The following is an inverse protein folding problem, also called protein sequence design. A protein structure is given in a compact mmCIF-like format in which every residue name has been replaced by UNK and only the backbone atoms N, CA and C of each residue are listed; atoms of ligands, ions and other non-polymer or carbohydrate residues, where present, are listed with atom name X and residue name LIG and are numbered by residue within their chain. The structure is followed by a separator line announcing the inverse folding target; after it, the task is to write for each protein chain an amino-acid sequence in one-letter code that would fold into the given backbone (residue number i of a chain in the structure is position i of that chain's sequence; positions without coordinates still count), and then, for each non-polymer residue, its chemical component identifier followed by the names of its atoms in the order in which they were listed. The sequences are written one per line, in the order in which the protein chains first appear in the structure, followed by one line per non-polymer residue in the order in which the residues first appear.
data_IF_101763053858
#
_entry.id   IF_101763053858
#
_cell.length_a   1.000
_cell.length_b   1.000
_cell.length_c   1.000
_cell.angle_alpha   90.00
_cell.angle_beta   90.00
_cell.angle_gamma   90.00
#
_symmetry.space_group_name_H-M   'P 1'
#
loop_
_entity.id
_entity.type
_entity.pdbx_description
1 polymer ?
#
# COMPACT_ATOMS: atom_id res chain seq x y z
N UNK A 1 -21.72 -16.43 23.00
CA UNK A 1 -20.39 -15.41 21.80
C UNK A 1 -20.62 -14.64 21.47
N UNK A 2 -20.28 -13.40 21.97
CA UNK A 2 -20.43 -11.83 21.83
C UNK A 2 -19.84 -11.77 20.88
N UNK A 3 -20.75 -11.40 19.32
CA UNK A 3 -20.70 -11.00 18.47
C UNK A 3 -20.24 -9.23 19.05
N UNK A 4 -19.11 -9.23 18.86
CA UNK A 4 -18.32 -8.05 18.78
C UNK A 4 -18.43 -7.17 17.82
N UNK A 5 -19.35 -6.28 17.12
CA UNK A 5 -19.81 -5.97 16.26
C UNK A 5 -18.63 -4.64 16.22
N UNK A 6 -17.60 -4.98 15.68
CA UNK A 6 -16.08 -4.49 15.22
C UNK A 6 -16.63 -3.11 14.51
N UNK A 7 -17.19 -1.83 14.60
CA UNK A 7 -16.96 -0.90 13.60
C UNK A 7 -15.80 -0.40 13.54
N UNK A 8 -15.31 0.13 12.48
CA UNK A 8 -13.65 0.85 12.27
C UNK A 8 -13.72 1.76 11.18
N UNK A 9 -13.68 2.61 11.31
CA UNK A 9 -13.49 3.65 10.23
C UNK A 9 -12.50 4.59 9.92
N UNK A 10 -11.54 4.45 9.15
CA UNK A 10 -10.11 5.22 9.10
C UNK A 10 -10.75 6.04 7.96
N UNK A 11 -9.65 8.00 8.04
CA UNK A 11 -9.40 8.32 7.12
C UNK A 11 -8.02 8.70 7.13
N UNK A 12 -7.42 8.52 5.21
CA UNK A 12 -6.07 8.59 5.44
C UNK A 12 -5.69 9.62 4.50
N UNK A 13 -4.90 10.53 4.52
CA UNK A 13 -3.87 11.71 3.32
C UNK A 13 -2.81 11.13 3.04
N UNK A 14 -2.79 10.28 1.85
CA UNK A 14 -1.51 9.83 1.34
C UNK A 14 -0.59 10.98 1.73
N UNK A 15 0.61 10.99 2.15
CA UNK A 15 1.66 11.88 1.44
C UNK A 15 2.65 11.09 0.15
N UNK A 16 3.93 12.32 0.24
CA UNK A 16 4.41 12.06 -0.96
C UNK A 16 5.91 11.87 -0.40
N UNK A 17 6.10 11.70 0.37
CA UNK A 17 7.20 11.26 1.77
C UNK A 17 8.74 10.48 1.10
N UNK A 18 7.92 9.27 0.38
CA UNK A 18 8.85 8.24 -0.10
C UNK A 18 8.50 8.13 -1.73
N UNK A 19 7.81 8.98 -2.39
CA UNK A 19 7.46 9.31 -3.69
C UNK A 19 8.61 9.11 -4.45
N UNK A 20 9.32 8.18 -5.32
CA UNK A 20 10.12 7.91 -6.27
C UNK A 20 10.00 8.08 -7.89
N UNK A 21 8.82 8.56 -8.13
CA UNK A 21 8.47 8.30 -9.64
C UNK A 21 8.62 10.39 -10.41
N UNK A 22 9.56 10.04 -11.26
CA UNK A 22 9.93 11.26 -11.82
C UNK A 22 8.58 12.12 -12.19
N UNK A 23 8.81 13.35 -12.64
CA UNK A 23 7.72 14.22 -13.74
C UNK A 23 6.31 14.75 -12.67
N UNK A 24 5.69 13.62 -11.67
CA UNK A 24 4.59 14.07 -11.08
C UNK A 24 4.58 14.49 -9.51
N UNK A 25 3.38 15.24 -9.42
CA UNK A 25 2.77 15.27 -8.06
C UNK A 25 1.85 14.88 -7.73
N UNK A 26 1.70 13.90 -7.11
CA UNK A 26 0.69 13.06 -6.96
C UNK A 26 0.33 13.36 -5.32
N UNK A 27 -1.58 13.02 -5.32
CA UNK A 27 -2.12 13.37 -4.09
C UNK A 27 -3.63 12.49 -4.13
N UNK A 28 -4.21 12.30 -2.99
CA UNK A 28 -4.53 10.93 -2.79
C UNK A 28 -5.33 10.84 -1.28
N UNK A 29 -6.71 10.09 -1.28
CA UNK A 29 -7.02 9.78 -0.02
C UNK A 29 -7.27 8.64 -0.19
N UNK A 30 -7.39 8.10 1.28
CA UNK A 30 -8.48 6.56 1.20
C UNK A 30 -9.29 6.92 2.67
N UNK A 31 -10.21 5.63 2.59
CA UNK A 31 -10.94 5.76 3.77
C UNK A 31 -11.64 4.16 3.97
N UNK A 32 -11.15 3.49 4.92
CA UNK A 32 -11.27 2.30 5.37
C UNK A 32 -12.49 2.65 5.91
N UNK A 33 -13.52 1.82 5.59
CA UNK A 33 -14.94 1.54 6.66
C UNK A 33 -14.97 0.27 6.81
N UNK A 34 -15.42 -0.68 7.82
CA UNK A 34 -15.78 -1.93 8.52
C UNK A 34 -16.59 -1.86 9.30
N UNK A 35 -17.73 -2.88 9.06
CA UNK A 35 -19.08 -3.12 9.72
C UNK A 35 -19.29 -4.87 10.25
N UNK A 36 -19.03 -4.71 11.46
CA UNK A 36 -18.40 -7.02 11.68
C UNK A 36 -17.55 -6.98 11.10
N UNK A 37 -17.86 -8.11 10.60
CA UNK A 37 -17.03 -9.16 9.64
C UNK A 37 -16.22 -8.32 8.34
N UNK A 38 -17.08 -7.62 7.19
CA UNK A 38 -16.78 -6.89 6.18
C UNK A 38 -16.66 -5.36 6.17
N UNK A 39 -15.74 -5.28 5.25
CA UNK A 39 -15.40 -3.72 5.13
C UNK A 39 -15.00 -3.59 3.58
N UNK A 40 -15.00 -2.23 3.39
CA UNK A 40 -14.79 -1.72 1.94
C UNK A 40 -13.20 -0.71 2.20
N UNK A 41 -12.50 -0.28 1.16
CA UNK A 41 -11.44 0.65 1.17
C UNK A 41 -11.76 1.30 0.06
N UNK A 42 -11.88 2.69 0.32
CA UNK A 42 -12.05 3.67 -0.85
C UNK A 42 -10.77 4.22 -1.35
N UNK A 43 -10.23 4.32 -2.16
CA UNK A 43 -9.25 4.84 -2.66
C UNK A 43 -9.30 5.82 -3.40
N UNK A 44 -8.49 7.26 -4.30
CA UNK A 44 -8.66 8.12 -4.90
C UNK A 44 -7.24 8.68 -4.78
N UNK A 45 -6.88 8.64 -6.20
CA UNK A 45 -5.10 9.63 -6.64
C UNK A 45 -5.53 10.70 -8.06
N UNK A 46 -4.74 11.35 -7.37
CA UNK A 46 -4.59 12.31 -8.68
C UNK A 46 -3.48 12.68 -9.02
N UNK A 47 -3.02 13.52 -9.89
CA UNK A 47 -1.79 13.97 -10.81
C UNK A 47 -0.56 12.89 -10.75
N UNK A 48 -1.22 11.70 -11.07
CA UNK A 48 -0.38 10.40 -11.31
C UNK A 48 -0.09 10.40 -12.70
N UNK A 49 0.80 9.24 -13.38
CA UNK A 49 0.37 8.77 -14.39
C UNK A 49 -0.50 8.47 -15.54
N UNK A 50 -0.52 9.20 -16.57
CA UNK A 50 -1.75 8.51 -17.50
C UNK A 50 -1.45 7.13 -17.56
N UNK A 51 -3.04 6.55 -17.09
CA UNK A 51 -3.17 5.26 -17.83
C UNK A 51 -2.64 4.22 -17.51
N UNK A 52 -1.92 4.78 -15.93
CA UNK A 52 -1.10 3.62 -15.38
C UNK A 52 -1.56 2.58 -14.59
N UNK A 53 -1.18 1.54 -13.94
CA UNK A 53 -1.92 0.25 -13.24
C UNK A 53 -0.85 0.47 -11.93
N UNK A 54 -0.92 1.17 -10.45
CA UNK A 54 -0.85 0.77 -9.05
C UNK A 54 -0.53 -0.42 -8.74
N UNK A 55 -0.14 -1.07 -8.19
CA UNK A 55 -0.88 -1.86 -6.42
C UNK A 55 -0.96 -1.36 -5.48
N UNK A 56 -2.07 -1.59 -4.40
CA UNK A 56 -2.23 -1.48 -2.87
C UNK A 56 -2.59 -2.43 -2.51
N UNK A 57 -1.45 -1.73 -1.38
CA UNK A 57 -1.37 -2.59 -0.09
C UNK A 57 -1.45 -2.46 0.99
N UNK A 58 -1.36 -3.15 2.19
CA UNK A 58 -1.15 -2.99 3.84
C UNK A 58 0.17 -3.57 4.05
N UNK A 59 0.70 -3.00 5.05
CA UNK A 59 2.24 -2.89 5.48
C UNK A 59 1.28 -3.28 6.79
N UNK A 60 2.62 -4.35 7.81
CA UNK A 60 2.61 -4.32 8.71
C UNK A 60 3.92 -4.89 9.21
N UNK A 61 4.30 -4.23 10.10
CA UNK A 61 5.89 -4.56 10.87
C UNK A 61 5.64 -5.81 12.15
N UNK A 62 6.02 -6.94 11.55
CA UNK A 62 6.58 -7.98 12.74
C UNK A 62 7.41 -8.08 12.97
N UNK A 63 7.86 -7.18 13.88
CA UNK A 63 9.10 -7.61 14.94
C UNK A 63 10.07 -6.96 14.07
N UNK A 64 10.19 -5.48 13.41
CA UNK A 64 11.45 -5.38 12.34
C UNK A 64 10.78 -5.95 10.86
N UNK A 65 10.46 -6.80 10.91
CA UNK A 65 10.15 -7.43 9.74
C UNK A 65 8.73 -6.63 8.74
N UNK A 66 8.99 -6.14 7.94
CA UNK A 66 7.53 -5.65 7.25
C UNK A 66 7.21 -6.29 6.18
N UNK A 67 6.30 -6.58 6.31
CA UNK A 67 5.46 -7.96 5.54
C UNK A 67 4.14 -6.80 4.82
N UNK A 68 4.18 -7.43 3.31
CA UNK A 68 3.64 -6.41 2.30
C UNK A 68 1.95 -7.78 2.23
N UNK A 69 0.79 -7.40 2.36
CA UNK A 69 -0.26 -7.52 1.66
C UNK A 69 -1.20 -6.94 0.89
N UNK A 70 -0.96 -7.63 -0.80
CA UNK A 70 -1.75 -7.07 -1.54
C UNK A 70 -2.82 -6.96 -1.51
N UNK A 71 -3.77 -6.12 -1.77
CA UNK A 71 -5.00 -5.79 -1.41
C UNK A 71 -5.74 -5.76 -2.65
N UNK A 72 -5.10 -5.20 -3.89
CA UNK A 72 -5.96 -4.75 -5.10
C UNK A 72 -4.61 -3.70 -6.05
N UNK A 73 -5.59 -3.34 -7.12
CA UNK A 73 -4.94 -2.38 -8.34
C UNK A 73 -5.64 -1.27 -7.90
N UNK A 74 -4.72 -0.12 -8.75
CA UNK A 74 -6.08 1.35 -9.03
C UNK A 74 -5.28 1.51 -10.22
N UNK A 75 -6.03 1.84 -11.58
CA UNK A 75 -5.61 2.49 -12.68
C UNK A 75 -6.34 3.90 -12.91
N UNK A 76 -4.94 4.45 -13.59
CA UNK A 76 -5.13 5.74 -13.56
C UNK A 76 -6.06 6.12 -14.67
N UNK A 77 -6.89 7.19 -15.23
CA UNK A 77 -7.62 7.10 -16.33
C UNK A 77 -6.44 8.42 -17.12
N UNK A 78 -7.00 9.05 -18.79
CA UNK A 78 -6.58 9.77 -19.36
C UNK A 78 -5.95 11.13 -18.52
N UNK A 79 -6.72 11.38 -17.54
CA UNK A 79 -6.08 12.57 -16.69
C UNK A 79 -5.13 12.64 -15.56
N UNK A 80 -4.40 11.38 -15.22
CA UNK A 80 -3.70 10.53 -14.08
C UNK A 80 -4.35 10.60 -12.99
N UNK A 81 -5.80 10.48 -13.33
CA UNK A 81 -6.81 10.03 -11.58
C UNK A 81 -7.15 8.71 -11.79
N UNK A 82 -7.08 8.14 -10.39
CA UNK A 82 -7.69 7.10 -10.32
C UNK A 82 -8.62 6.50 -8.98
N UNK A 83 -9.46 5.71 -9.39
CA UNK A 83 -10.55 5.26 -7.84
C UNK A 83 -10.51 4.04 -7.76
N UNK A 84 -10.23 3.36 -6.63
CA UNK A 84 -10.57 2.07 -6.29
C UNK A 84 -11.42 1.76 -5.39
N UNK A 85 -12.12 0.76 -5.57
CA UNK A 85 -12.87 0.58 -3.94
C UNK A 85 -13.10 -0.99 -3.93
N UNK A 86 -12.20 -0.92 -2.89
CA UNK A 86 -11.67 -2.52 -2.74
C UNK A 86 -12.30 -3.41 -1.15
N UNK A 87 -13.07 -4.58 -1.46
CA UNK A 87 -14.13 -4.80 -0.87
C UNK A 87 -13.07 -5.57 0.59
N UNK A 88 -13.60 -5.70 1.71
CA UNK A 88 -12.63 -6.73 2.43
C UNK A 88 -12.94 -7.43 3.40
N UNK A 89 -13.14 -8.78 3.87
CA UNK A 89 -13.25 -9.63 4.74
C UNK A 89 -12.37 -9.75 6.29
N UNK A 90 -12.61 -9.22 7.10
CA UNK A 90 -11.69 -9.44 8.18
C UNK A 90 -11.44 -11.15 8.46
N UNK A 91 -12.29 -11.96 8.03
CA UNK A 91 -11.12 -13.44 7.94
C UNK A 91 -10.81 -13.73 7.35
N UNK A 92 -10.93 -13.27 6.32
CA UNK A 92 -10.05 -13.43 4.81
C UNK A 92 -8.43 -12.55 5.45
N UNK A 93 -8.85 -11.78 6.11
CA UNK A 93 -7.30 -11.03 6.39
C UNK A 93 -6.71 -11.97 7.76
N UNK A 94 -7.29 -12.34 8.45
CA UNK A 94 -6.92 -12.63 9.95
C UNK A 94 -6.29 -14.41 9.31
N UNK A 95 -6.73 -14.75 7.78
CA UNK A 95 -6.17 -16.11 7.59
C UNK A 95 -4.85 -16.04 7.10
N UNK A 96 -4.07 -14.54 6.71
CA UNK A 96 -3.54 -14.23 5.64
C UNK A 96 -1.98 -14.11 6.86
N UNK A 97 -2.53 -13.72 8.20
CA UNK A 97 -1.86 -13.38 9.07
C UNK A 97 -1.98 -12.02 9.90
N UNK A 98 -3.23 -11.42 8.95
CA UNK A 98 -3.21 -9.97 9.56
C UNK A 98 -4.37 -9.52 10.28
N UNK A 99 -3.97 -8.48 11.30
CA UNK A 99 -5.24 -8.12 11.88
C UNK A 99 -5.16 -6.34 11.84
N UNK A 100 -6.80 -6.09 11.48
CA UNK A 100 -6.78 -4.70 11.04
C UNK A 100 -6.11 -4.03 12.10
N UNK A 101 -6.13 -4.09 13.31
CA UNK A 101 -5.29 -3.76 14.31
C UNK A 101 -3.96 -3.03 14.17
N UNK A 102 -3.15 -4.06 13.68
CA UNK A 102 -1.93 -4.52 13.64
C UNK A 102 -1.38 -3.74 12.20
N UNK A 103 -2.44 -3.41 11.17
CA UNK A 103 -1.92 -3.01 10.19
C UNK A 103 -1.38 -1.41 10.31
N UNK A 104 -0.10 -0.65 10.20
CA UNK A 104 0.49 -0.03 10.16
C UNK A 104 0.47 1.28 9.45
N UNK A 105 0.18 0.86 8.22
CA UNK A 105 0.11 1.67 6.68
C UNK A 105 -0.40 1.46 5.57
N UNK A 106 -0.78 1.66 4.70
CA UNK A 106 -1.35 1.41 3.06
C UNK A 106 -0.07 2.29 2.25
N UNK A 107 -0.01 1.33 1.69
CA UNK A 107 1.26 1.98 0.28
C UNK A 107 0.66 1.86 -1.37
N UNK A 108 0.99 2.86 -2.18
CA UNK A 108 0.61 2.72 -3.60
C UNK A 108 1.66 2.55 -4.44
N UNK A 109 2.20 1.59 -5.31
CA UNK A 109 3.20 1.30 -5.78
C UNK A 109 3.26 0.89 -6.93
N UNK A 110 4.34 1.02 -8.00
CA UNK A 110 4.67 -0.23 -9.08
C UNK A 110 5.66 -0.35 -9.14
N UNK A 111 5.66 -1.56 -9.15
CA UNK A 111 7.18 -2.10 -8.84
C UNK A 111 7.89 -1.76 -7.53
N UNK A 112 9.17 -1.30 -8.03
CA UNK A 112 9.99 -0.68 -7.06
C UNK A 112 9.76 0.73 -6.88
N UNK A 113 8.94 1.12 -7.15
CA UNK A 113 8.68 2.82 -7.47
C UNK A 113 7.11 2.71 -6.59
N UNK A 114 7.22 4.08 -6.03
CA UNK A 114 6.64 4.52 -4.62
C UNK A 114 5.80 5.52 -5.47
N UNK A 115 4.32 5.55 -5.49
CA UNK A 115 3.74 6.90 -5.51
C UNK A 115 3.37 7.13 -4.52
N UNK A 116 2.65 6.76 -3.51
CA UNK A 116 1.93 7.39 -1.98
C UNK A 116 2.06 6.47 -1.17
N UNK A 117 2.25 6.38 0.10
CA UNK A 117 1.97 6.21 1.28
C UNK A 117 1.32 7.01 2.33
N UNK A 118 0.75 5.83 3.50
CA UNK A 118 -0.06 6.71 4.76
C UNK A 118 -0.15 5.81 5.59
N UNK A 119 -0.09 6.67 6.86
CA UNK A 119 -0.22 5.47 8.15
C UNK A 119 -1.76 5.18 8.22
N UNK A 120 -2.19 4.45 9.34
CA UNK A 120 -3.66 4.05 9.33
C UNK A 120 -3.94 4.38 11.02
N UNK A 121 -2.66 4.65 12.10
CA UNK A 121 -3.24 4.17 12.86
C UNK A 121 -1.87 5.59 13.36
N UNK A 122 -0.76 5.28 13.66
CA UNK A 122 0.10 6.40 13.66
C UNK A 122 1.59 6.60 13.01
N UNK A 123 2.66 7.23 13.00
CA UNK A 123 3.89 7.28 11.98
C UNK A 123 4.98 6.00 12.74
N UNK A 124 4.72 4.64 12.45
CA UNK A 124 5.76 3.56 13.07
C UNK A 124 7.06 3.35 12.35
N UNK A 125 7.12 4.26 11.40
CA UNK A 125 8.43 4.07 10.19
C UNK A 125 8.18 2.79 9.66
N UNK A 126 7.22 2.57 9.48
CA UNK A 126 6.90 1.11 8.79
C UNK A 126 7.14 1.20 7.23
N UNK A 127 6.47 2.30 6.87
CA UNK A 127 6.63 2.64 5.15
C UNK A 127 8.37 2.51 5.33
N UNK A 128 9.11 3.43 5.65
CA UNK A 128 10.75 3.89 5.58
C UNK A 128 11.21 2.43 5.74
N UNK A 129 11.16 1.58 6.34
CA UNK A 129 11.46 0.05 7.21
C UNK A 129 11.37 -0.70 5.56
N UNK A 130 10.13 -0.38 4.69
CA UNK A 130 9.68 -1.08 3.60
C UNK A 130 10.38 -0.80 2.75
N UNK A 131 10.81 0.81 2.46
CA UNK A 131 11.67 1.49 1.19
C UNK A 131 13.20 0.46 1.56
N UNK A 132 13.45 0.75 2.91
CA UNK A 132 14.82 0.16 2.79
C UNK A 132 15.21 -1.05 2.06
N UNK A 133 14.16 -1.73 2.44
CA UNK A 133 14.22 -3.40 2.03
C UNK A 133 14.47 -3.37 0.48
N UNK A 134 13.37 -2.97 0.01
CA UNK A 134 13.00 -2.52 -1.36
C UNK A 134 14.01 -2.65 -2.42
N UNK A 135 14.76 -1.20 -1.21
CA UNK A 135 15.97 -0.46 -2.35
C UNK A 135 16.82 -1.55 -2.57
N UNK A 136 17.46 -2.58 -1.36
CA UNK A 136 18.54 -3.19 -1.04
C UNK A 136 17.87 -4.72 -2.08
N UNK A 137 16.63 -4.95 -2.39
CA UNK A 137 16.13 -5.93 -3.25
C UNK A 137 16.62 -5.56 -4.65
N UNK A 138 16.33 -4.56 -5.25
CA UNK A 138 16.62 -3.37 -6.00
C UNK A 138 18.09 -3.86 -6.94
N UNK A 139 18.84 -2.96 -5.78
CA UNK A 139 20.14 -3.56 -6.12
C UNK A 139 21.05 -5.02 -6.03
N UNK A 140 20.30 -6.45 -5.53
CA UNK A 140 20.42 -7.39 -5.63
C UNK A 140 20.22 -7.77 -7.22
N UNK A 141 18.72 -7.24 -7.68
CA UNK A 141 18.05 -7.85 -9.07
C UNK A 141 19.44 -7.00 -9.98
N UNK A 142 19.89 -5.98 -9.48
CA UNK A 142 21.02 -5.33 -10.90
C UNK A 142 22.08 -5.81 -10.65
N UNK A 143 22.60 -6.27 -10.01
CA UNK A 143 24.11 -6.94 -9.93
C UNK A 143 24.10 -8.54 -10.69
N UNK A 144 22.68 -9.26 -10.50
CA UNK A 144 22.75 -10.15 -10.88
C UNK A 144 22.62 -10.15 -12.62
N UNK A 145 21.93 -9.14 -13.06
CA UNK A 145 21.62 -9.07 -14.17
C UNK A 145 23.08 -8.65 -15.00
N UNK A 146 24.09 -7.48 -14.53
CA UNK A 146 25.45 -7.58 -14.79
C UNK A 146 26.17 -8.91 -14.78
N UNK A 147 26.00 -10.04 -14.47
CA UNK A 147 26.64 -11.18 -14.40
C UNK A 147 26.67 -12.10 -15.30
N UNK A 148 25.01 -12.18 -15.83
CA UNK A 148 24.65 -12.88 -16.96
C UNK A 148 24.75 -12.29 -18.22
N UNK A 149 25.09 -10.68 -18.47
CA UNK A 149 25.18 -10.45 -19.65
C UNK A 149 26.86 -10.19 -20.03
N UNK A 150 27.80 -10.69 -19.19
CA UNK A 150 28.97 -10.76 -19.60
C UNK A 150 29.52 -12.27 -19.92
N UNK A 151 28.78 -13.32 -20.12
CA UNK A 151 29.42 -14.62 -21.29
C UNK A 151 28.62 -14.38 -23.18
#
# INVERSE_FOLDING_TARGET
MTNNFTYFRKYIIFKTDYQNISNINPKGHGKIEIKGIRGNIGINIENCEIEKDYIISFLKDSNGQVMEFKLGRIITDHKGRGRANIPINLKDLQSQGFSIEDINAILIRKDFHILLGGYIHEDTGTIEKFVKNLTLEKKSEEIITEYDTME
#
